data_IF_229954483336
#
_entry.id   IF_229954483336
#
_cell.length_a   1.000
_cell.length_b   1.000
_cell.length_c   1.000
_cell.angle_alpha   90.00
_cell.angle_beta   90.00
_cell.angle_gamma   90.00
#
_symmetry.space_group_name_H-M   'P 1'
#
loop_
_entity.id
_entity.type
_entity.pdbx_description
1 polymer ?
#
# COMPACT_ATOMS: atom_id res chain seq x y z
N UNK A 1 -14.05 1.56 -1.83
CA UNK A 1 -12.53 1.29 -1.10
C UNK A 1 -11.90 1.74 -0.70
N UNK A 2 -11.12 2.48 -1.47
CA UNK A 2 -10.13 3.68 -1.29
C UNK A 2 -10.13 4.39 -0.05
N UNK A 3 -11.05 5.15 0.22
CA UNK A 3 -11.82 5.89 1.06
C UNK A 3 -11.61 5.49 2.78
N UNK A 4 -12.50 4.03 2.73
CA UNK A 4 -12.74 3.50 3.91
C UNK A 4 -11.43 2.83 4.13
N UNK A 5 -10.91 2.08 3.83
CA UNK A 5 -9.34 1.93 4.16
C UNK A 5 -8.34 2.64 4.45
N UNK A 6 -8.22 3.59 4.24
CA UNK A 6 -7.93 5.37 4.27
C UNK A 6 -8.10 5.62 5.85
N UNK A 7 -9.64 5.55 5.80
CA UNK A 7 -9.95 5.75 7.44
C UNK A 7 -10.05 5.28 8.38
N UNK A 8 -10.22 3.72 8.04
CA UNK A 8 -9.84 2.50 9.10
C UNK A 8 -8.11 2.48 9.69
N UNK A 9 -7.42 3.03 9.03
CA UNK A 9 -6.17 3.06 8.90
C UNK A 9 -5.71 4.21 9.88
N UNK A 10 -6.23 5.28 9.50
CA UNK A 10 -6.36 6.29 10.46
C UNK A 10 -6.57 6.22 11.65
N UNK A 11 -7.91 5.65 11.40
CA UNK A 11 -8.65 5.42 12.97
C UNK A 11 -7.89 4.46 13.96
N UNK A 12 -6.33 3.78 13.76
CA UNK A 12 -5.33 3.30 14.50
C UNK A 12 -4.40 3.59 14.85
N UNK A 13 -3.79 4.87 13.85
CA UNK A 13 -3.25 5.78 14.62
C UNK A 13 -1.70 5.62 13.47
N UNK A 14 -2.54 4.93 12.04
CA UNK A 14 -1.33 5.48 10.83
C UNK A 14 -1.67 6.63 10.13
N UNK A 15 -0.75 7.25 9.50
CA UNK A 15 -0.37 8.17 8.40
C UNK A 15 -1.07 7.17 7.22
N UNK A 16 -1.39 8.02 6.46
CA UNK A 16 -2.20 7.58 5.32
C UNK A 16 -1.79 8.28 3.87
N UNK A 17 -1.12 8.16 3.18
CA UNK A 17 -1.38 8.82 1.84
C UNK A 17 -1.89 7.92 0.68
N UNK A 18 -2.60 8.71 -0.48
CA UNK A 18 -3.33 7.88 -1.49
C UNK A 18 -3.36 7.75 -2.85
N UNK A 19 -2.46 7.27 -3.94
CA UNK A 19 -2.86 7.41 -5.17
C UNK A 19 -3.67 6.85 -5.91
N UNK A 20 -4.62 7.35 -6.33
CA UNK A 20 -5.68 6.89 -7.45
C UNK A 20 -5.26 5.60 -8.43
N UNK A 21 -3.90 5.95 -8.94
CA UNK A 21 -3.27 5.08 -10.19
C UNK A 21 -2.22 4.72 -9.87
N UNK A 22 -1.26 3.51 -10.82
CA UNK A 22 -0.01 3.69 -10.51
C UNK A 22 1.12 4.81 -11.52
N UNK A 23 0.51 5.62 -12.34
CA UNK A 23 1.94 6.71 -12.13
C UNK A 23 1.90 7.92 -11.24
N UNK A 24 0.51 8.21 -10.81
CA UNK A 24 0.51 8.97 -9.15
C UNK A 24 1.67 8.31 -8.65
N UNK A 25 1.07 6.95 -8.20
CA UNK A 25 1.94 5.93 -7.32
C UNK A 25 3.03 5.68 -7.11
N UNK A 26 3.95 5.96 -8.77
CA UNK A 26 5.49 5.73 -9.18
C UNK A 26 5.98 7.64 -8.78
N UNK A 27 5.65 8.42 -8.82
CA UNK A 27 5.71 9.91 -8.37
C UNK A 27 5.76 10.39 -7.20
N UNK A 28 4.46 9.50 -6.23
CA UNK A 28 4.49 9.70 -4.66
C UNK A 28 5.32 8.34 -4.22
N UNK A 29 5.79 7.65 -4.32
CA UNK A 29 6.57 6.89 -3.75
C UNK A 29 7.84 7.23 -3.78
N UNK A 30 8.19 7.68 -4.93
CA UNK A 30 9.67 8.65 -4.95
C UNK A 30 10.11 9.44 -3.72
N UNK A 31 9.23 10.18 -3.38
CA UNK A 31 8.84 11.30 -2.13
C UNK A 31 8.75 10.84 -0.95
N UNK A 32 7.74 9.69 -0.95
CA UNK A 32 7.43 10.06 0.53
C UNK A 32 7.76 8.78 1.74
N UNK A 33 8.82 8.03 1.23
CA UNK A 33 9.30 6.92 2.20
C UNK A 33 8.60 5.90 3.10
N UNK A 34 7.42 5.69 2.84
CA UNK A 34 6.39 4.51 3.21
C UNK A 34 6.89 3.65 3.94
N UNK A 35 6.25 3.66 5.37
CA UNK A 35 6.80 2.54 6.57
C UNK A 35 6.22 1.11 5.85
N UNK A 36 4.53 1.46 4.93
CA UNK A 36 4.04 0.03 4.57
C UNK A 36 3.20 0.16 3.05
N UNK A 37 3.50 -0.42 2.21
CA UNK A 37 2.71 0.02 0.83
C UNK A 37 1.52 -0.92 0.67
N UNK A 38 0.67 -0.64 0.25
CA UNK A 38 -1.03 -1.46 0.17
C UNK A 38 -1.03 -1.28 -1.36
N UNK A 39 -1.26 -2.14 -2.31
CA UNK A 39 -1.36 -1.93 -3.25
C UNK A 39 -2.57 -3.06 -3.92
N UNK A 40 -3.86 -2.18 -4.60
CA UNK A 40 -4.47 -3.19 -5.43
C UNK A 40 -4.10 -3.82 -6.60
N UNK A 41 -3.67 -4.74 -6.67
CA UNK A 41 -3.46 -5.42 -8.02
C UNK A 41 -4.08 -5.37 -9.21
N UNK A 42 -5.36 -4.93 -8.77
CA UNK A 42 -6.42 -4.25 -10.35
C UNK A 42 -6.70 -3.30 -10.31
N UNK A 43 -5.92 -2.13 -9.90
CA UNK A 43 -5.90 -0.52 -9.39
C UNK A 43 -5.73 0.21 -10.98
N UNK A 44 -6.37 -0.39 -12.07
CA UNK A 44 -6.72 0.92 -12.97
C UNK A 44 -7.96 0.03 -13.97
N UNK A 45 -8.98 0.46 -13.71
CA UNK A 45 -9.97 -0.08 -14.74
C UNK A 45 -9.62 -0.28 -16.21
N UNK A 46 -10.01 -1.86 -16.54
CA UNK A 46 -9.84 -2.14 -18.13
C UNK A 46 -10.13 -0.90 -19.03
N UNK A 47 -9.60 0.10 -19.84
CA UNK A 47 -9.91 0.64 -20.71
C UNK A 47 -9.39 2.40 -19.97
N UNK A 48 -9.11 2.52 -19.32
CA UNK A 48 -8.15 3.55 -18.65
C UNK A 48 -7.01 3.76 -18.80
N UNK A 49 -6.22 5.14 -19.25
CA UNK A 49 -5.02 5.36 -19.70
C UNK A 49 -4.09 5.51 -18.51
N UNK A 50 -3.21 4.73 -18.78
CA UNK A 50 -2.27 4.79 -17.76
C UNK A 50 -1.13 3.63 -17.12
N UNK A 51 -0.28 3.72 -16.47
CA UNK A 51 0.45 2.11 -16.42
C UNK A 51 -0.39 1.46 -15.48
N UNK A 52 -0.36 0.13 -15.85
CA UNK A 52 -0.74 -1.07 -15.55
C UNK A 52 0.07 -1.68 -14.25
N UNK A 53 -0.73 -2.86 -13.79
CA UNK A 53 -0.12 -3.21 -12.59
C UNK A 53 1.48 -4.16 -13.07
N UNK A 54 1.32 -4.45 -14.16
CA UNK A 54 3.01 -5.55 -14.72
C UNK A 54 4.46 -4.24 -15.08
N UNK A 55 3.33 -2.57 -15.49
CA UNK A 55 4.52 -2.00 -15.40
C UNK A 55 5.06 -1.14 -14.07
N UNK A 56 4.48 -1.33 -13.26
CA UNK A 56 4.12 -0.72 -12.14
C UNK A 56 5.33 -1.94 -11.16
N UNK A 57 4.86 -3.50 -11.47
CA UNK A 57 5.61 -4.37 -10.86
C UNK A 57 6.75 -4.46 -11.45
N UNK A 58 7.26 -4.18 -12.56
CA UNK A 58 8.46 -3.86 -13.29
C UNK A 58 9.68 -2.65 -12.18
N UNK A 59 8.65 -1.70 -12.21
CA UNK A 59 9.62 -0.40 -11.88
C UNK A 59 9.91 -0.53 -10.39
N UNK A 60 9.06 -1.27 -9.12
CA UNK A 60 9.29 -1.38 -7.97
C UNK A 60 11.07 -1.88 -7.76
N UNK A 61 11.39 -2.85 -8.22
CA UNK A 61 12.81 -2.98 -7.96
C UNK A 61 14.14 -2.19 -7.97
N UNK A 62 13.61 -1.30 -9.17
CA UNK A 62 14.41 -0.32 -9.41
C UNK A 62 13.94 0.95 -9.00
N UNK A 63 13.22 1.24 -8.33
CA UNK A 63 12.49 2.65 -7.35
C UNK A 63 13.40 1.70 -5.66
N UNK A 64 13.17 0.94 -5.11
CA UNK A 64 13.57 0.08 -3.74
C UNK A 64 15.08 -0.02 -3.71
N UNK A 65 16.01 -1.08 -5.29
CA UNK A 65 16.89 -1.93 -5.15
C UNK A 65 17.16 -2.47 -3.99
N UNK A 66 17.65 -2.88 -3.14
CA UNK A 66 17.54 -4.58 -2.14
C UNK A 66 17.03 -3.98 -0.91
N UNK A 67 16.59 -2.69 -0.64
CA UNK A 67 15.40 -2.75 0.75
C UNK A 67 14.18 -1.66 0.18
N UNK A 68 13.20 -3.00 0.77
CA UNK A 68 11.85 -2.30 0.50
C UNK A 68 10.73 -2.26 1.54
N UNK A 69 9.65 -1.20 1.97
CA UNK A 69 8.84 -1.74 2.84
C UNK A 69 7.88 -2.90 2.73
N UNK A 70 7.40 -3.37 3.73
CA UNK A 70 6.48 -4.43 3.86
C UNK A 70 5.32 -4.11 2.70
N UNK A 71 5.17 -4.92 1.85
CA UNK A 71 3.86 -5.00 0.56
C UNK A 71 3.11 -6.08 1.13
N UNK A 72 1.71 -5.51 0.84
CA UNK A 72 0.66 -5.91 1.26
C UNK A 72 -0.47 -5.85 -0.54
N UNK A 73 -0.82 -6.88 -0.92
CA UNK A 73 -1.46 -6.75 -2.13
C UNK A 73 -2.93 -7.43 -1.82
N UNK A 74 -3.50 -6.59 -2.08
CA UNK A 74 -5.19 -6.80 -2.53
C UNK A 74 -5.79 -7.22 -3.98
N UNK A 75 -5.65 -8.62 -3.92
CA UNK A 75 -6.08 -9.40 -4.93
C UNK A 75 -7.37 -9.94 -5.33
N UNK A 76 -8.42 -9.73 -6.20
CA UNK A 76 -9.71 -10.13 -6.81
C UNK A 76 -9.52 -11.58 -6.25
N UNK A 77 -10.24 -12.22 -5.37
CA UNK A 77 -10.95 -13.59 -5.41
C UNK A 77 -11.26 -14.12 -7.39
N UNK A 78 -10.51 -15.30 -7.66
CA UNK A 78 -10.45 -15.63 -8.76
C UNK A 78 -9.30 -15.45 -9.62
N UNK A 79 -8.76 -14.29 -8.98
CA UNK A 79 -7.50 -13.69 -9.93
C UNK A 79 -6.61 -14.35 -9.89
N UNK A 80 -5.72 -14.69 -10.88
CA UNK A 80 -4.53 -15.14 -11.13
C UNK A 80 -3.57 -14.30 -10.53
N UNK A 81 -2.82 -14.94 -9.37
CA UNK A 81 -2.19 -14.15 -8.49
C UNK A 81 -0.37 -13.77 -9.54
N UNK A 82 0.04 -12.93 -10.07
CA UNK A 82 1.11 -12.52 -10.76
C UNK A 82 1.95 -12.53 -9.60
N UNK A 83 3.77 -13.38 -10.78
CA UNK A 83 4.95 -12.92 -10.16
C UNK A 83 4.98 -11.51 -9.35
N UNK A 84 4.71 -11.65 -8.20
CA UNK A 84 5.60 -9.95 -7.69
C UNK A 84 7.35 -9.73 -7.41
N UNK A 85 7.08 -8.92 -7.63
CA UNK A 85 8.85 -8.49 -7.88
C UNK A 85 9.62 -8.26 -6.83
N UNK A 86 8.85 -7.39 -5.88
CA UNK A 86 8.90 -7.46 -4.23
C UNK A 86 7.70 -8.55 -3.74
N UNK A 87 8.74 -9.09 -2.77
CA UNK A 87 7.41 -10.52 -2.13
C UNK A 87 6.35 -9.28 -0.82
N UNK A 88 5.20 -10.01 -0.82
CA UNK A 88 4.44 -9.15 0.11
C UNK A 88 3.44 -10.48 0.53
N UNK A 89 2.57 -9.74 1.74
CA UNK A 89 1.27 -10.74 2.08
C UNK A 89 0.10 -10.12 0.91
N UNK A 90 -0.67 -11.13 0.75
CA UNK A 90 -1.94 -10.99 -0.47
C UNK A 90 -3.04 -11.43 0.52
N UNK A 91 -4.07 -10.30 0.51
CA UNK A 91 -5.36 -10.27 0.83
C UNK A 91 -6.08 -10.26 -0.66
N UNK A 92 -7.24 -11.11 -0.28
CA UNK A 92 -8.21 -11.35 -1.31
C UNK A 92 -9.40 -10.85 -1.27
N UNK A 93 -9.46 -10.37 -2.04
CA UNK A 93 -11.11 -9.25 -2.10
C UNK A 93 -12.02 -10.30 -2.26
N UNK A 94 -13.47 -10.16 -1.90
CA UNK A 94 -14.01 -9.58 -0.83
C UNK A 94 -12.86 -9.75 0.34
N UNK A 95 -12.31 -9.27 1.38
CA UNK A 95 -12.09 -9.23 2.51
C UNK A 95 -12.49 -8.53 3.90
N UNK A 96 -12.65 -8.85 5.20
CA UNK A 96 -13.20 -7.90 6.32
C UNK A 96 -11.69 -6.87 6.07
N UNK A 97 -12.57 -5.76 6.75
CA UNK A 97 -10.99 -4.64 6.96
C UNK A 97 -10.30 -4.64 8.08
N UNK A 98 -11.09 -5.68 8.78
CA UNK A 98 -9.24 -6.19 9.92
C UNK A 98 -8.79 -6.66 9.53
N UNK A 99 -8.92 -7.65 8.41
CA UNK A 99 -7.63 -8.06 7.71
C UNK A 99 -6.56 -7.42 7.13
N UNK A 100 -6.97 -6.60 6.56
CA UNK A 100 -5.73 -5.42 6.17
C UNK A 100 -4.67 -5.26 7.81
N UNK A 101 -5.74 -4.63 8.46
CA UNK A 101 -5.62 -4.18 9.92
C UNK A 101 -4.07 -4.92 10.24
N UNK A 102 -4.67 -6.03 10.41
CA UNK A 102 -3.65 -7.43 10.96
C UNK A 102 -3.06 -7.47 10.39
N UNK A 103 -2.83 -7.26 8.90
CA UNK A 103 -1.19 -7.98 8.17
C UNK A 103 -0.69 -6.73 8.08
N UNK A 104 -0.74 -4.94 8.17
CA UNK A 104 -0.18 -4.35 8.55
C UNK A 104 0.43 -4.56 10.45
N UNK A 105 -0.43 -4.73 10.74
CA UNK A 105 0.30 -5.06 12.54
C UNK A 105 1.53 -6.37 12.72
N UNK A 106 1.38 -7.07 11.79
CA UNK A 106 1.90 -8.23 11.90
C UNK A 106 3.14 -7.83 11.22
N UNK A 107 3.14 -7.03 10.28
CA UNK A 107 4.48 -6.33 9.56
C UNK A 107 5.46 -5.25 10.28
N UNK A 108 4.41 -4.76 10.50
CA UNK A 108 5.34 -3.27 11.29
C UNK A 108 5.17 -3.04 12.79
N UNK A 109 4.64 -3.96 13.56
CA UNK A 109 4.20 -3.98 14.99
C UNK A 109 2.90 -3.49 15.31
N UNK A 110 2.82 -2.99 16.26
CA UNK A 110 1.85 -2.29 17.02
C UNK A 110 1.94 -0.80 16.15
N UNK A 111 1.04 -0.01 15.91
CA UNK A 111 0.95 1.06 15.52
C UNK A 111 1.35 1.88 16.89
N UNK A 112 2.49 2.32 17.05
CA UNK A 112 2.96 3.48 18.70
C UNK A 112 1.61 3.71 19.00
N UNK A 113 1.65 3.32 20.06
CA UNK A 113 0.49 3.11 21.34
C UNK A 113 0.98 4.83 22.07
N UNK A 114 0.96 5.35 21.12
CA UNK A 114 1.81 6.89 22.24
C UNK A 114 1.60 7.98 21.19
N UNK A 115 0.09 8.34 20.84
CA UNK A 115 -0.09 9.58 20.41
C UNK A 115 0.62 10.83 21.37
N UNK A 116 1.83 10.86 21.59
CA UNK A 116 2.18 12.48 22.48
C UNK A 116 4.09 11.87 22.07
N UNK A 117 4.52 11.52 20.38
CA UNK A 117 5.35 12.54 19.76
C UNK A 117 5.06 14.17 19.37
N UNK A 118 5.85 15.03 20.13
CA UNK A 118 5.58 16.40 19.77
C UNK A 118 5.50 16.82 18.49
N UNK A 119 4.55 17.81 17.94
CA UNK A 119 4.59 18.19 16.50
C UNK A 119 5.41 18.80 15.99
N UNK A 120 6.26 18.60 15.15
CA UNK A 120 6.92 19.08 14.46
C UNK A 120 6.27 20.78 14.18
N UNK A 121 6.83 21.44 15.26
CA UNK A 121 6.70 23.08 14.96
C UNK A 121 7.01 23.45 13.87
N UNK A 122 6.88 23.67 12.35
CA UNK A 122 7.58 24.40 11.15
C UNK A 122 6.87 26.17 11.74
N UNK A 123 8.02 26.31 12.23
CA UNK A 123 8.28 28.15 12.16
C UNK A 123 9.36 28.24 11.18
#
# INVERSE_FOLDING_TARGET
MRSAVSEYLRDRGYDTATAPNYDEAMETLTALGPDAVVVDVQGVPRGEDGANFSQFNHWLPAHYGESWPPFIYLLHKGARRPHFRIPGAVIKKPFPIEALGEALREQLGHPRRDGAGPGMDLD
#
